data_IF_229929401417
#
_entry.id   IF_229929401417
#
_cell.length_a   1.000
_cell.length_b   1.000
_cell.length_c   1.000
_cell.angle_alpha   90.00
_cell.angle_beta   90.00
_cell.angle_gamma   90.00
#
_symmetry.space_group_name_H-M   'P 1'
#
loop_
_entity.id
_entity.type
_entity.pdbx_description
1 polymer ?
#
# COMPACT_ATOMS: atom_id res chain seq x y z
N UNK A 1 13.72 28.67 -23.19
CA UNK A 1 12.11 29.20 -22.85
C UNK A 1 11.28 27.61 -22.62
N UNK A 2 11.55 26.42 -23.55
CA UNK A 2 10.64 25.35 -23.34
C UNK A 2 11.15 24.33 -22.02
N UNK A 3 12.34 24.27 -22.18
CA UNK A 3 12.68 23.07 -20.82
C UNK A 3 12.36 23.95 -19.25
N UNK A 4 12.71 25.33 -19.37
CA UNK A 4 11.68 25.99 -18.22
C UNK A 4 10.16 25.64 -17.51
N UNK A 5 9.73 25.68 -19.02
CA UNK A 5 7.95 25.20 -18.84
C UNK A 5 7.69 24.52 -18.56
N UNK A 6 8.46 22.94 -18.66
CA UNK A 6 8.06 21.46 -18.34
C UNK A 6 8.48 21.60 -17.14
N UNK A 7 9.47 22.33 -16.96
CA UNK A 7 10.16 21.95 -14.95
C UNK A 7 9.18 22.77 -14.42
N UNK A 8 8.53 24.03 -14.55
CA UNK A 8 7.47 24.91 -13.68
C UNK A 8 6.23 23.93 -13.71
N UNK A 9 5.97 23.17 -14.94
CA UNK A 9 4.57 22.47 -15.08
C UNK A 9 4.42 21.06 -13.72
N UNK A 10 5.87 20.69 -14.12
CA UNK A 10 6.02 19.15 -13.31
C UNK A 10 6.01 19.75 -11.88
N UNK A 11 6.71 21.17 -11.46
CA UNK A 11 6.53 21.40 -10.21
C UNK A 11 5.46 21.39 -9.57
N UNK A 12 4.49 22.30 -9.98
CA UNK A 12 2.96 22.39 -10.03
C UNK A 12 2.23 20.99 -9.84
N UNK A 13 2.21 20.09 -10.46
CA UNK A 13 1.92 18.95 -10.39
C UNK A 13 2.30 17.93 -9.67
N UNK A 14 3.75 18.58 -9.45
CA UNK A 14 4.09 17.57 -7.81
C UNK A 14 3.71 17.61 -6.44
N UNK A 15 3.37 19.15 -6.12
CA UNK A 15 2.68 19.38 -5.31
C UNK A 15 1.24 19.23 -5.36
N UNK A 16 0.18 19.31 -6.64
CA UNK A 16 -0.99 18.87 -6.79
C UNK A 16 -1.06 17.78 -6.08
N UNK A 17 -0.41 16.48 -6.74
CA UNK A 17 -0.29 15.27 -6.17
C UNK A 17 0.12 14.76 -4.98
N UNK A 18 1.35 15.14 -4.68
CA UNK A 18 1.84 15.07 -3.36
C UNK A 18 -0.10 15.57 -1.85
N UNK A 19 -0.28 17.01 -2.44
CA UNK A 19 -1.58 17.49 -1.90
C UNK A 19 -2.93 16.40 -1.61
N UNK A 20 -3.08 16.14 -2.82
CA UNK A 20 -4.15 14.90 -3.09
C UNK A 20 -3.79 13.63 -2.95
N UNK A 21 -2.84 13.19 -2.42
CA UNK A 21 -2.44 11.91 -2.22
C UNK A 21 -2.26 11.64 -0.51
N UNK A 22 -2.25 13.18 -0.01
CA UNK A 22 -2.72 13.31 1.68
C UNK A 22 -4.01 13.37 1.92
N UNK A 23 -4.95 13.74 1.40
CA UNK A 23 -6.30 14.34 1.49
C UNK A 23 -7.16 13.27 1.59
N UNK A 24 -6.73 12.52 0.22
CA UNK A 24 -6.76 11.25 -0.11
C UNK A 24 -7.06 10.45 1.52
N UNK A 25 -6.00 9.76 1.61
CA UNK A 25 -5.27 9.37 2.72
C UNK A 25 -5.88 9.75 3.89
N UNK A 26 -6.16 10.54 4.56
CA UNK A 26 -6.35 11.21 5.14
C UNK A 26 -8.15 11.12 5.67
N UNK A 27 -9.02 10.62 4.32
CA UNK A 27 -9.91 10.47 4.19
C UNK A 27 -10.37 9.09 4.15
N UNK A 28 -9.43 8.39 3.30
CA UNK A 28 -9.36 6.84 3.53
C UNK A 28 -9.20 5.91 4.82
N UNK A 29 -8.73 6.59 5.54
CA UNK A 29 -8.47 6.49 7.66
C UNK A 29 -9.68 7.01 7.92
N UNK A 30 -10.16 7.71 8.02
CA UNK A 30 -11.65 8.43 8.72
C UNK A 30 -12.70 7.23 8.19
N UNK A 31 -13.18 6.43 6.55
CA UNK A 31 -13.56 5.90 6.48
C UNK A 31 -13.40 4.27 6.76
N UNK A 32 -12.27 4.32 6.93
CA UNK A 32 -12.06 2.75 7.87
C UNK A 32 -12.16 2.73 9.58
N UNK A 33 -11.90 3.97 9.88
CA UNK A 33 -12.59 3.83 10.97
C UNK A 33 -14.26 3.98 11.69
N UNK A 34 -14.45 4.50 10.63
CA UNK A 34 -15.88 4.77 11.01
C UNK A 34 -16.92 3.39 10.17
N UNK A 35 -16.12 2.39 9.21
CA UNK A 35 -16.92 1.30 9.23
C UNK A 35 -16.69 0.32 9.82
N UNK A 36 -15.25 0.12 10.72
CA UNK A 36 -14.99 -0.54 11.68
C UNK A 36 -15.74 -0.09 13.06
N UNK A 37 -15.97 1.33 13.59
CA UNK A 37 -16.80 1.57 14.45
C UNK A 37 -18.53 1.00 14.11
N UNK A 38 -18.89 1.45 12.82
CA UNK A 38 -20.40 0.79 12.56
C UNK A 38 -20.90 -0.43 12.83
N UNK A 39 -19.78 -1.43 12.20
CA UNK A 39 -20.00 -2.70 12.25
C UNK A 39 -19.58 -3.16 13.97
N UNK A 40 -18.76 -2.99 14.56
CA UNK A 40 -18.50 -3.03 15.86
C UNK A 40 -20.10 -2.51 16.66
N UNK A 41 -21.00 -1.53 16.67
CA UNK A 41 -21.91 -0.83 17.26
C UNK A 41 -23.54 -1.70 16.73
N UNK A 42 -23.23 -2.53 15.37
CA UNK A 42 -24.30 -3.37 14.86
C UNK A 42 -23.93 -4.64 15.07
N UNK A 43 -23.04 -5.07 16.16
CA UNK A 43 -22.96 -6.53 16.66
C UNK A 43 -23.79 -7.34 17.54
N UNK A 44 -24.24 -8.35 17.39
CA UNK A 44 -25.21 -9.10 18.60
C UNK A 44 -24.21 -8.67 20.06
N UNK A 45 -25.22 -8.71 20.74
CA UNK A 45 -24.96 -8.56 22.39
C UNK A 45 -23.61 -10.03 22.85
N UNK A 46 -23.81 -11.19 22.15
CA UNK A 46 -23.27 -12.20 22.67
C UNK A 46 -22.01 -12.11 22.22
N UNK A 47 -21.62 -11.33 21.08
CA UNK A 47 -19.88 -11.06 20.81
C UNK A 47 -19.13 -9.97 22.34
N UNK A 48 -20.28 -9.43 22.46
CA UNK A 48 -19.73 -8.37 23.69
C UNK A 48 -19.67 -9.38 25.14
N UNK A 49 -20.44 -10.13 25.40
CA UNK A 49 -20.45 -11.32 26.24
C UNK A 49 -19.14 -11.89 26.05
N UNK A 50 -18.74 -12.63 24.77
CA UNK A 50 -17.38 -13.36 24.86
C UNK A 50 -16.16 -12.39 24.41
N UNK A 51 -16.55 -11.62 24.28
CA UNK A 51 -15.38 -10.73 24.44
C UNK A 51 -14.77 -9.52 24.73
N UNK A 52 -13.98 -9.44 26.36
CA UNK A 52 -13.52 -8.30 26.83
C UNK A 52 -14.06 -6.70 26.10
N UNK A 53 -14.57 -5.66 26.58
CA UNK A 53 -14.80 -4.61 25.57
C UNK A 53 -13.00 -3.96 25.93
N UNK A 54 -12.28 -4.07 26.51
CA UNK A 54 -11.34 -3.97 26.94
C UNK A 54 -10.22 -4.44 25.36
N UNK A 55 -9.98 -5.65 25.09
CA UNK A 55 -9.70 -6.01 23.98
C UNK A 55 -9.88 -6.00 22.85
N UNK A 56 -11.51 -5.73 22.59
CA UNK A 56 -12.22 -5.03 21.54
C UNK A 56 -11.47 -3.64 21.49
N UNK A 57 -11.03 -2.66 22.07
CA UNK A 57 -10.79 -1.49 22.03
C UNK A 57 -9.10 -1.00 21.77
N UNK A 58 -8.28 -2.51 22.54
CA UNK A 58 -7.19 -2.31 22.57
C UNK A 58 -6.58 -2.49 21.16
N UNK A 59 -7.54 -3.46 20.52
CA UNK A 59 -7.35 -4.26 19.35
C UNK A 59 -7.66 -2.93 18.07
N UNK A 60 -8.64 -2.80 18.24
CA UNK A 60 -9.36 -1.47 17.54
C UNK A 60 -8.15 -0.34 17.56
N UNK A 61 -7.86 0.35 18.29
CA UNK A 61 -6.69 1.21 18.49
C UNK A 61 -5.34 0.61 18.09
N UNK A 62 -5.01 -0.61 18.41
CA UNK A 62 -3.98 -1.10 17.53
C UNK A 62 -4.14 -0.87 16.04
N UNK A 63 -4.44 -1.69 15.11
CA UNK A 63 -5.31 -1.64 14.14
C UNK A 63 -5.67 -0.44 13.37
N UNK A 64 -5.60 0.49 14.30
CA UNK A 64 -6.07 1.96 13.55
C UNK A 64 -5.08 2.61 13.46
N UNK A 65 -4.43 2.46 14.65
CA UNK A 65 -2.74 3.33 14.66
C UNK A 65 -2.00 2.33 13.74
N UNK A 66 -1.88 1.23 13.34
CA UNK A 66 -1.23 0.60 11.84
C UNK A 66 -1.35 1.41 10.66
N UNK A 67 -2.82 1.54 10.69
CA UNK A 67 -3.38 2.23 9.21
C UNK A 67 -3.15 3.38 9.18
N UNK A 68 -3.37 4.54 10.55
CA UNK A 68 -2.86 5.71 10.04
C UNK A 68 -1.20 6.00 9.67
N UNK A 69 -0.38 5.11 10.55
CA UNK A 69 0.88 5.34 10.19
C UNK A 69 1.51 4.86 8.53
N UNK A 70 0.97 3.42 8.47
CA UNK A 70 1.72 2.81 7.60
C UNK A 70 0.20 3.42 6.03
N UNK A 71 -0.77 3.71 5.96
CA UNK A 71 -1.37 3.70 4.59
C UNK A 71 -1.03 5.14 4.24
N UNK A 72 -0.75 6.54 4.52
CA UNK A 72 -0.05 7.58 3.74
C UNK A 72 1.01 7.44 3.02
N UNK A 73 2.05 6.25 3.69
CA UNK A 73 3.38 5.73 3.08
C UNK A 73 3.22 4.84 2.05
N UNK A 74 2.45 4.09 2.06
CA UNK A 74 2.77 2.45 1.27
C UNK A 74 1.60 2.87 0.32
N UNK A 75 0.54 3.20 0.42
CA UNK A 75 -0.18 3.73 -0.90
C UNK A 75 0.25 4.15 -1.96
N UNK A 76 0.95 5.61 -1.66
CA UNK A 76 1.47 6.43 -2.59
C UNK A 76 2.71 6.31 -3.40
N UNK A 77 3.21 5.60 -2.41
CA UNK A 77 4.83 4.80 -2.75
C UNK A 77 4.29 3.50 -4.02
N UNK A 78 3.74 2.88 -3.61
CA UNK A 78 3.30 1.95 -4.37
C UNK A 78 2.54 2.06 -5.81
N UNK A 79 1.69 2.96 -5.86
CA UNK A 79 1.26 3.85 -7.10
C UNK A 79 1.76 5.00 -7.73
N UNK A 80 2.97 5.52 -7.00
CA UNK A 80 4.27 5.89 -7.88
C UNK A 80 5.25 4.81 -8.39
N UNK A 81 5.37 3.57 -8.00
CA UNK A 81 6.57 2.49 -8.36
C UNK A 81 5.48 2.09 -10.07
N UNK A 82 4.12 1.76 -9.32
CA UNK A 82 3.39 1.26 -10.72
C UNK A 82 3.32 2.61 -11.81
N UNK A 83 2.78 3.38 -11.62
CA UNK A 83 2.98 4.79 -12.99
C UNK A 83 4.81 4.84 -12.99
N UNK A 84 5.88 4.83 -12.55
CA UNK A 84 7.52 4.81 -13.49
C UNK A 84 7.19 3.54 -13.99
N UNK A 85 6.86 2.43 -13.66
CA UNK A 85 7.17 1.43 -14.35
C UNK A 85 5.95 1.05 -15.55
N UNK A 86 5.08 1.44 -15.79
CA UNK A 86 4.22 1.95 -17.18
C UNK A 86 4.82 2.73 -17.76
N UNK A 87 4.99 4.05 -16.94
CA UNK A 87 6.17 5.14 -17.96
C UNK A 87 6.95 4.28 -18.79
N UNK A 88 8.11 3.58 -17.92
CA UNK A 88 9.06 2.84 -18.55
C UNK A 88 8.76 2.45 -19.66
N UNK A 89 7.80 1.33 -19.36
CA UNK A 89 7.66 0.34 -20.54
C UNK A 89 7.05 1.10 -21.95
N UNK A 90 6.34 2.11 -21.73
CA UNK A 90 5.41 2.67 -22.37
C UNK A 90 6.24 3.31 -23.43
N UNK A 91 7.24 4.30 -22.54
CA UNK A 91 8.85 5.15 -23.28
C UNK A 91 9.13 3.94 -24.12
N UNK A 92 10.16 2.89 -23.84
CA UNK A 92 10.51 1.90 -24.55
C UNK A 92 10.08 1.33 -25.47
N UNK A 93 8.92 1.20 -25.88
CA UNK A 93 7.86 0.39 -26.65
C UNK A 93 7.85 1.60 -27.83
N UNK A 94 7.97 2.82 -27.70
CA UNK A 94 7.79 4.35 -28.50
C UNK A 94 8.89 4.42 -28.98
N UNK A 95 10.42 4.11 -28.23
CA UNK A 95 11.35 4.27 -28.94
C UNK A 95 12.06 2.75 -29.98
N UNK A 96 11.49 1.59 -29.23
CA UNK A 96 12.32 0.61 -30.32
C UNK A 96 10.90 -0.57 -29.88
N UNK A 97 9.92 -1.26 -30.70
CA UNK A 97 8.99 -2.11 -30.55
C UNK A 97 9.42 -2.79 -30.67
N UNK A 98 10.51 -3.80 -31.13
CA UNK A 98 11.51 -5.06 -30.96
C UNK A 98 11.70 -5.31 -29.69
N UNK A 99 12.00 -4.45 -28.94
CA UNK A 99 12.02 -4.72 -26.85
C UNK A 99 11.06 -4.84 -26.39
N UNK A 100 10.19 -5.61 -27.01
CA UNK A 100 8.72 -6.07 -26.21
C UNK A 100 8.93 -7.39 -26.10
N UNK A 101 9.70 -7.94 -27.14
CA UNK A 101 9.57 -9.39 -27.13
C UNK A 101 10.66 -9.65 -25.87
N UNK A 102 11.94 -8.87 -25.45
CA UNK A 102 12.53 -8.88 -24.59
C UNK A 102 11.96 -8.95 -23.20
N UNK A 103 11.45 -7.69 -22.96
CA UNK A 103 10.66 -7.39 -21.98
C UNK A 103 9.21 -8.23 -21.11
N UNK A 104 8.96 -9.26 -21.87
CA UNK A 104 8.10 -10.19 -21.88
C UNK A 104 8.82 -11.52 -20.96
N UNK A 105 10.20 -11.99 -21.47
CA UNK A 105 10.98 -12.65 -21.22
C UNK A 105 11.55 -12.36 -19.96
N UNK A 106 11.75 -10.91 -19.83
CA UNK A 106 12.32 -10.54 -18.62
C UNK A 106 11.09 -10.60 -17.64
N UNK A 107 9.66 -9.81 -17.67
CA UNK A 107 8.93 -10.17 -17.04
C UNK A 107 7.86 -11.32 -16.57
N UNK A 108 8.04 -12.07 -17.73
CA UNK A 108 8.35 -14.03 -16.99
C UNK A 108 8.54 -14.36 -15.83
N UNK A 109 10.01 -14.01 -16.05
CA UNK A 109 11.61 -14.24 -15.46
C UNK A 109 11.27 -13.98 -13.92
N UNK A 110 10.99 -12.21 -13.94
CA UNK A 110 10.36 -11.68 -12.52
C UNK A 110 9.13 -12.06 -11.82
N UNK A 111 7.93 -12.46 -12.76
CA UNK A 111 7.24 -13.09 -12.05
C UNK A 111 7.47 -14.49 -11.08
N UNK A 112 8.05 -15.29 -11.62
CA UNK A 112 8.57 -16.45 -10.97
C UNK A 112 9.36 -16.18 -9.99
N UNK A 113 10.47 -14.92 -9.85
CA UNK A 113 10.82 -15.55 -8.89
C UNK A 113 10.59 -14.52 -7.97
N UNK A 114 9.21 -13.27 -7.74
CA UNK A 114 8.33 -12.92 -7.43
C UNK A 114 7.84 -13.31 -6.66
N UNK A 115 6.93 -14.85 -7.18
CA UNK A 115 6.56 -15.66 -6.86
C UNK A 115 7.02 -16.39 -5.46
N UNK A 116 7.96 -16.49 -5.90
CA UNK A 116 9.13 -17.74 -4.84
C UNK A 116 9.40 -16.54 -3.61
N UNK A 117 9.84 -15.36 -3.76
CA UNK A 117 10.31 -14.27 -3.02
C UNK A 117 8.84 -14.00 -1.74
N UNK A 118 7.78 -13.97 -2.64
CA UNK A 118 6.73 -13.88 -1.82
C UNK A 118 5.98 -14.61 -1.06
N UNK A 119 6.06 -16.17 -1.10
CA UNK A 119 6.05 -17.20 -0.25
C UNK A 119 7.04 -17.17 0.55
N UNK A 120 8.57 -16.76 -0.06
CA UNK A 120 9.34 -17.17 1.21
C UNK A 120 9.44 -15.88 2.05
N UNK A 121 8.73 -14.72 1.70
CA UNK A 121 8.82 -13.29 2.80
C UNK A 121 7.74 -13.86 3.32
N UNK A 122 6.60 -14.34 3.04
CA UNK A 122 5.43 -14.68 4.27
C UNK A 122 5.87 -15.58 5.34
N UNK A 123 6.48 -16.18 4.74
CA UNK A 123 6.88 -17.30 6.00
C UNK A 123 8.18 -16.61 6.85
N UNK A 124 9.00 -16.08 6.32
CA UNK A 124 9.96 -14.90 7.28
C UNK A 124 8.97 -14.17 7.98
N UNK A 125 8.29 -13.25 7.38
CA UNK A 125 7.44 -13.05 8.70
C UNK A 125 6.44 -13.38 9.69
N UNK A 126 6.35 -14.90 9.46
CA UNK A 126 5.59 -15.51 10.39
C UNK A 126 6.59 -16.66 11.72
N UNK A 127 7.49 -16.31 10.70
CA UNK A 127 8.82 -16.88 11.89
C UNK A 127 9.26 -15.91 12.80
N UNK A 128 9.03 -14.24 12.24
CA UNK A 128 9.69 -13.55 13.09
C UNK A 128 8.43 -12.90 13.97
N UNK A 129 7.23 -12.96 13.56
CA UNK A 129 5.90 -12.78 14.50
C UNK A 129 6.06 -13.83 15.68
N UNK A 130 6.30 -15.51 15.41
CA UNK A 130 6.52 -16.32 16.32
C UNK A 130 7.43 -15.88 17.51
N UNK A 131 8.65 -15.73 16.89
CA UNK A 131 9.99 -15.46 17.76
C UNK A 131 9.89 -14.13 18.50
N UNK A 132 8.87 -13.14 17.89
CA UNK A 132 8.36 -11.97 18.74
C UNK A 132 7.36 -12.34 20.13
N UNK A 133 6.64 -13.46 19.43
CA UNK A 133 5.98 -14.08 21.11
C UNK A 133 6.65 -14.17 22.30
N UNK A 134 6.76 -13.72 23.30
CA UNK A 134 7.47 -13.79 24.60
C UNK A 134 7.46 -15.23 24.72
N UNK A 135 9.07 -16.00 24.78
CA UNK A 135 9.26 -16.83 25.81
C UNK A 135 9.47 -15.89 26.86
N UNK A 136 8.40 -15.95 28.27
CA UNK A 136 8.97 -14.90 29.23
C UNK A 136 7.73 -13.67 29.26
#
# INVERSE_FOLDING_TARGET
MGYTGLSMFSIVLSLVTNLSAQLVTLRSVKVFHNNMLDTIVQCPMRFFDANPIGRILNRFSSDMGIIDKKLPVTVPVLLRFLMLCITAVLVDVFVTPYFLIVVVFVAAAYYYIQSFFRCSSRELQRLDSITKSPIF
#
